data_IF_853873094318
#
_entry.id   IF_853873094318
#
_cell.length_a   1.000
_cell.length_b   1.000
_cell.length_c   1.000
_cell.angle_alpha   90.00
_cell.angle_beta   90.00
_cell.angle_gamma   90.00
#
_symmetry.space_group_name_H-M   'P 1'
#
loop_
_entity.id
_entity.type
_entity.pdbx_description
1 polymer ?
#
# COMPACT_ATOMS: atom_id res chain seq x y z
N UNK A 1 67.38 -26.60 31.71
CA UNK A 1 67.68 -26.44 33.03
C UNK A 1 66.30 -25.95 33.70
N UNK A 2 66.33 -26.27 34.79
CA UNK A 2 64.44 -26.06 35.65
C UNK A 2 63.46 -26.51 35.54
N UNK A 3 63.09 -27.51 36.42
CA UNK A 3 62.49 -28.45 36.87
C UNK A 3 61.56 -28.07 37.41
N UNK A 4 60.31 -29.20 37.24
CA UNK A 4 59.13 -29.80 37.74
C UNK A 4 58.23 -28.90 39.16
N UNK A 5 56.78 -29.27 39.55
CA UNK A 5 56.01 -30.63 39.06
C UNK A 5 54.55 -29.85 39.60
N UNK A 6 54.11 -30.65 38.92
CA UNK A 6 52.30 -30.63 39.66
C UNK A 6 51.83 -31.12 40.83
N UNK A 7 50.55 -30.76 41.01
CA UNK A 7 49.36 -30.95 42.14
C UNK A 7 48.14 -30.19 42.23
N UNK A 8 47.38 -29.91 41.78
CA UNK A 8 45.88 -31.00 42.14
C UNK A 8 45.58 -30.77 43.72
N UNK A 9 44.38 -29.82 43.54
CA UNK A 9 43.33 -30.63 44.00
C UNK A 9 41.54 -29.77 44.25
N UNK A 10 40.79 -30.25 44.05
CA UNK A 10 39.82 -29.72 44.24
C UNK A 10 38.65 -28.40 44.69
N UNK A 11 37.78 -27.76 43.46
CA UNK A 11 36.52 -28.45 43.76
C UNK A 11 35.73 -27.66 44.77
N UNK A 12 34.32 -26.92 44.18
CA UNK A 12 33.04 -26.65 44.82
C UNK A 12 32.25 -25.65 43.55
N UNK A 13 31.63 -26.62 42.83
CA UNK A 13 30.07 -26.57 42.67
C UNK A 13 29.48 -24.97 43.11
N UNK A 14 28.84 -24.26 42.55
CA UNK A 14 27.54 -23.46 42.75
C UNK A 14 26.78 -22.98 41.07
N UNK A 15 25.73 -23.30 40.56
CA UNK A 15 24.91 -22.99 39.93
C UNK A 15 24.19 -21.74 39.92
N UNK A 16 24.16 -21.02 38.65
CA UNK A 16 23.23 -19.85 38.45
C UNK A 16 22.57 -20.36 37.23
N UNK A 17 21.15 -20.53 37.58
CA UNK A 17 19.99 -20.22 36.71
C UNK A 17 19.88 -18.91 35.94
N UNK A 18 19.42 -19.15 34.59
CA UNK A 18 19.02 -18.25 33.60
C UNK A 18 17.57 -17.61 34.69
N UNK A 19 18.01 -16.47 34.61
CA UNK A 19 16.81 -15.77 35.28
C UNK A 19 16.03 -15.04 33.59
N UNK A 20 14.54 -15.53 33.42
CA UNK A 20 13.85 -15.52 32.89
C UNK A 20 12.65 -14.05 33.46
N UNK A 21 12.89 -12.86 32.50
CA UNK A 21 12.98 -11.47 33.10
C UNK A 21 11.47 -11.03 32.09
N UNK A 22 10.28 -11.17 33.15
CA UNK A 22 8.87 -10.85 32.68
C UNK A 22 8.60 -9.54 32.29
N UNK A 23 8.35 -9.70 31.24
CA UNK A 23 8.09 -7.97 30.64
C UNK A 23 6.25 -7.90 30.17
N UNK A 24 6.02 -7.29 31.60
CA UNK A 24 4.29 -6.82 31.89
C UNK A 24 3.69 -6.20 30.40
N UNK A 25 2.36 -7.34 30.21
CA UNK A 25 1.73 -6.99 28.94
C UNK A 25 0.45 -5.64 29.98
N UNK A 26 0.33 -5.00 28.96
CA UNK A 26 -0.42 -4.25 29.34
C UNK A 26 -1.43 -4.10 27.93
N UNK A 27 -2.19 -4.97 27.62
CA UNK A 27 -3.51 -4.17 26.80
C UNK A 27 -4.16 -2.83 27.67
N UNK A 28 -4.39 -2.39 26.12
CA UNK A 28 -5.80 -1.47 25.70
C UNK A 28 -5.96 -1.84 24.39
N UNK A 29 -7.33 -2.13 23.97
CA UNK A 29 -7.99 -2.22 22.78
C UNK A 29 -8.70 -0.89 22.41
N UNK A 30 -8.14 -0.84 20.99
CA UNK A 30 -8.98 0.41 20.63
C UNK A 30 -9.50 -0.79 19.59
N UNK A 31 -11.13 -0.71 19.62
CA UNK A 31 -12.48 -1.51 18.70
C UNK A 31 -12.32 -0.33 17.98
N UNK A 32 -11.85 -0.66 16.16
CA UNK A 32 -12.10 0.54 15.38
C UNK A 32 -13.46 -0.47 14.60
N UNK A 33 -14.71 0.00 14.70
CA UNK A 33 -15.82 -0.63 13.96
C UNK A 33 -15.69 0.14 12.86
N UNK A 34 -15.81 -1.00 11.90
CA UNK A 34 -15.98 -1.17 10.35
C UNK A 34 -17.05 -0.44 10.06
N UNK A 35 -16.90 1.05 9.50
CA UNK A 35 -17.53 1.39 8.79
C UNK A 35 -16.89 1.81 7.06
N UNK A 36 -17.58 1.60 5.62
CA UNK A 36 -17.35 1.11 4.73
C UNK A 36 -16.84 2.59 3.88
N UNK A 37 -14.78 2.50 3.54
CA UNK A 37 -14.75 3.38 2.11
C UNK A 37 -15.22 4.78 1.77
N UNK A 38 -14.23 5.25 2.79
CA UNK A 38 -14.13 6.78 1.72
C UNK A 38 -12.19 6.48 1.34
N UNK A 39 -11.94 6.49 0.00
CA UNK A 39 -10.45 6.89 -0.48
C UNK A 39 -10.71 8.29 -0.81
N UNK A 40 -10.70 9.29 0.81
CA UNK A 40 -10.16 10.75 0.25
C UNK A 40 -9.04 10.65 0.94
N UNK A 41 -7.92 9.71 0.00
CA UNK A 41 -6.42 10.30 -0.25
C UNK A 41 -6.55 11.64 -1.22
N UNK A 42 -6.51 12.45 -0.87
CA UNK A 42 -5.91 13.55 -1.08
C UNK A 42 -4.77 13.54 -1.76
N UNK A 43 -4.46 13.27 -3.43
CA UNK A 43 -3.46 13.51 -4.28
C UNK A 43 -2.64 14.39 -3.45
N UNK A 44 -1.71 13.76 -2.49
CA UNK A 44 -0.82 15.24 -1.89
C UNK A 44 0.31 15.05 -2.78
N UNK A 45 0.33 15.92 -3.80
CA UNK A 45 2.09 15.74 -4.50
C UNK A 45 3.24 15.42 -3.79
N UNK A 46 3.24 14.17 -3.67
CA UNK A 46 4.41 13.58 -3.23
C UNK A 46 5.78 14.14 -3.95
N UNK A 47 5.96 14.91 -4.34
CA UNK A 47 7.02 15.57 -5.68
C UNK A 47 7.90 15.57 -4.79
N UNK A 48 8.23 15.67 -3.93
CA UNK A 48 9.23 16.26 -2.56
C UNK A 48 9.19 15.82 -1.08
N UNK A 49 10.06 13.51 -2.14
CA UNK A 49 10.16 13.19 -0.41
C UNK A 49 11.46 11.56 -1.29
N UNK A 50 12.03 12.59 -2.29
CA UNK A 50 13.40 11.36 -2.66
C UNK A 50 14.65 12.27 -2.20
N UNK A 51 14.40 12.05 -0.95
CA UNK A 51 16.21 12.67 -0.69
C UNK A 51 16.12 11.12 0.06
N UNK A 52 17.07 10.43 -1.12
CA UNK A 52 17.50 9.06 -0.35
C UNK A 52 18.79 9.11 0.47
N UNK A 53 18.72 8.87 2.09
CA UNK A 53 19.37 9.58 2.73
C UNK A 53 20.78 8.29 1.98
N UNK A 54 22.10 8.19 1.45
CA UNK A 54 22.82 7.35 1.53
C UNK A 54 24.14 8.30 2.42
N UNK A 55 24.15 7.54 3.53
CA UNK A 55 25.38 7.69 4.45
C UNK A 55 26.23 7.49 3.34
N UNK A 56 27.22 9.36 3.14
CA UNK A 56 28.42 9.42 2.88
C UNK A 56 29.28 7.83 3.52
N UNK A 57 30.60 7.71 2.77
CA UNK A 57 31.41 6.62 2.64
C UNK A 57 31.13 5.48 2.10
N UNK A 58 32.10 5.57 0.56
CA UNK A 58 32.94 4.84 0.04
C UNK A 58 31.89 3.82 -1.03
N UNK A 59 31.01 3.57 -0.38
CA UNK A 59 30.19 3.02 -2.09
C UNK A 59 28.94 3.39 -2.71
N UNK A 60 29.86 3.69 -4.00
CA UNK A 60 28.94 4.56 -5.09
C UNK A 60 29.92 3.64 -6.20
N UNK A 61 28.90 3.72 -7.61
CA UNK A 61 29.54 3.30 -8.64
C UNK A 61 30.16 4.25 -9.06
N UNK A 62 31.13 3.85 -9.61
CA UNK A 62 32.07 5.03 -10.41
C UNK A 62 30.72 5.21 -11.62
N UNK A 63 31.16 6.47 -12.62
CA UNK A 63 30.55 6.65 -13.87
C UNK A 63 30.33 5.43 -14.84
N UNK A 64 31.99 4.73 -15.22
CA UNK A 64 32.22 4.16 -16.43
C UNK A 64 31.39 2.90 -15.85
N UNK A 65 31.11 2.59 -14.39
CA UNK A 65 30.80 0.97 -14.41
C UNK A 65 29.48 1.43 -13.98
N UNK A 66 28.67 2.37 -13.59
CA UNK A 66 27.18 3.10 -13.79
C UNK A 66 26.91 2.85 -14.90
N UNK A 67 27.37 3.43 -16.22
CA UNK A 67 27.22 3.26 -17.22
C UNK A 67 26.90 1.80 -18.10
N UNK A 68 27.63 0.81 -17.88
CA UNK A 68 27.66 -0.24 -18.42
C UNK A 68 26.49 -0.87 -17.53
N UNK A 69 26.45 -1.11 -16.25
CA UNK A 69 24.52 -0.96 -15.49
C UNK A 69 23.53 -0.38 -15.97
N UNK A 70 23.38 0.87 -16.34
CA UNK A 70 22.50 1.18 -17.02
C UNK A 70 21.64 0.98 -18.58
N UNK A 71 22.86 0.63 -19.31
CA UNK A 71 22.98 0.08 -20.54
C UNK A 71 22.24 -1.79 -20.62
N UNK A 72 22.41 -2.52 -19.78
CA UNK A 72 21.77 -3.62 -19.63
C UNK A 72 20.98 -3.20 -18.49
N UNK A 73 20.78 -2.86 -17.23
CA UNK A 73 19.32 -2.60 -17.33
C UNK A 73 18.38 -1.99 -18.08
N UNK A 74 18.70 -1.56 -19.00
CA UNK A 74 17.65 -0.57 -20.53
C UNK A 74 17.31 -1.90 -21.33
N UNK A 75 18.39 -2.97 -21.58
CA UNK A 75 18.35 -3.78 -22.48
C UNK A 75 17.42 -4.60 -21.66
N UNK A 76 17.38 -5.11 -20.24
CA UNK A 76 16.31 -5.40 -19.12
C UNK A 76 15.19 -5.05 -19.50
N UNK A 77 14.53 -3.65 -19.29
CA UNK A 77 13.54 -2.97 -19.71
C UNK A 77 12.96 -3.03 -20.44
N UNK A 78 13.48 -3.17 -21.87
CA UNK A 78 13.19 -3.23 -23.17
C UNK A 78 12.51 -4.47 -23.72
N UNK A 79 13.58 -5.82 -23.46
CA UNK A 79 13.09 -7.17 -23.65
C UNK A 79 11.29 -7.09 -22.77
N UNK A 80 11.60 -6.93 -21.74
CA UNK A 80 10.16 -7.06 -20.65
C UNK A 80 8.85 -6.34 -20.90
N UNK A 81 9.33 -5.10 -22.00
CA UNK A 81 8.40 -4.27 -22.29
C UNK A 81 7.71 -3.39 -20.63
N UNK A 82 8.92 -2.94 -19.93
CA UNK A 82 8.78 -2.05 -18.82
C UNK A 82 8.45 -0.50 -19.09
N UNK A 83 8.54 -0.19 -20.16
CA UNK A 83 8.66 1.45 -20.44
C UNK A 83 7.81 2.17 -20.07
N UNK A 84 7.16 1.53 -19.49
CA UNK A 84 5.45 2.47 -18.78
C UNK A 84 5.97 3.00 -17.38
N UNK A 85 7.02 2.14 -16.72
CA UNK A 85 7.07 2.06 -15.20
C UNK A 85 7.94 2.96 -14.82
N UNK A 86 7.65 3.81 -13.38
CA UNK A 86 7.86 5.09 -13.15
C UNK A 86 9.18 4.74 -12.63
N UNK A 87 10.39 5.44 -12.32
CA UNK A 87 11.68 5.41 -11.80
C UNK A 87 11.20 5.26 -9.78
N UNK A 88 10.35 5.60 -9.91
CA UNK A 88 9.82 5.40 -8.30
C UNK A 88 9.13 4.43 -7.71
N UNK A 89 9.21 3.57 -8.86
CA UNK A 89 8.85 2.19 -8.36
C UNK A 89 9.96 1.42 -9.19
N UNK A 90 11.11 1.75 -9.25
CA UNK A 90 11.92 0.70 -10.14
C UNK A 90 12.63 -0.19 -9.34
N UNK A 91 12.44 -0.09 -7.86
CA UNK A 91 12.88 -1.12 -7.35
C UNK A 91 12.97 -2.62 -7.48
N UNK A 92 11.55 -2.64 -7.18
CA UNK A 92 11.15 -4.37 -7.92
C UNK A 92 12.05 -4.27 -8.87
N UNK A 93 11.65 -4.08 -10.07
CA UNK A 93 12.77 -4.31 -11.57
C UNK A 93 14.08 -4.23 -11.04
N UNK A 94 14.77 -3.54 -10.38
CA UNK A 94 15.82 -3.99 -10.01
C UNK A 94 16.27 -5.02 -9.18
N UNK A 95 15.71 -5.39 -8.58
CA UNK A 95 15.40 -6.70 -7.94
C UNK A 95 15.56 -7.82 -8.75
N UNK A 96 14.13 -8.15 -9.34
CA UNK A 96 14.26 -8.54 -10.49
C UNK A 96 15.49 -8.87 -11.54
N UNK A 97 15.94 -7.86 -11.98
CA UNK A 97 16.97 -8.02 -12.93
C UNK A 97 18.04 -8.16 -11.87
N UNK A 98 18.33 -8.06 -11.23
CA UNK A 98 19.43 -8.46 -10.25
C UNK A 98 19.35 -10.18 -10.12
N UNK A 99 18.63 -10.73 -10.08
CA UNK A 99 18.18 -11.75 -9.65
C UNK A 99 19.06 -12.68 -10.69
N UNK A 100 18.21 -12.05 -12.31
CA UNK A 100 19.14 -12.81 -13.51
C UNK A 100 20.19 -12.69 -13.52
N UNK A 101 20.98 -11.86 -13.03
CA UNK A 101 22.39 -11.88 -12.66
C UNK A 101 23.34 -11.84 -11.90
N UNK A 102 23.62 -13.20 -10.96
CA UNK A 102 24.24 -13.27 -9.79
C UNK A 102 25.82 -12.80 -9.80
N UNK A 103 26.35 -13.27 -11.02
CA UNK A 103 27.42 -12.58 -11.43
C UNK A 103 27.74 -11.08 -10.81
N UNK A 104 26.98 -10.20 -11.22
CA UNK A 104 27.36 -9.01 -11.50
C UNK A 104 27.11 -8.28 -9.95
N UNK A 105 26.48 -9.35 -9.11
CA UNK A 105 26.80 -8.70 -7.52
C UNK A 105 25.88 -7.59 -7.45
N UNK A 106 24.97 -7.27 -7.94
CA UNK A 106 24.12 -5.77 -8.14
C UNK A 106 23.17 -5.53 -6.57
N UNK A 107 23.96 -4.74 -5.87
CA UNK A 107 23.36 -3.79 -4.88
C UNK A 107 22.34 -3.12 -5.16
N UNK A 108 21.41 -3.27 -5.06
CA UNK A 108 19.54 -3.03 -5.52
C UNK A 108 19.40 -1.32 -4.90
N UNK A 109 20.01 -1.37 -3.41
CA UNK A 109 19.81 -0.27 -2.91
C UNK A 109 21.05 0.71 -3.14
N UNK A 110 21.98 0.33 -3.62
CA UNK A 110 22.89 1.65 -3.99
C UNK A 110 22.99 1.53 -5.63
N UNK A 111 22.31 0.96 -6.59
CA UNK A 111 22.24 1.18 -7.88
C UNK A 111 20.71 1.77 -8.02
N UNK A 112 20.06 1.66 -6.98
CA UNK A 112 18.79 2.82 -7.23
C UNK A 112 19.11 4.12 -6.77
N UNK A 113 19.90 4.31 -5.54
CA UNK A 113 20.31 6.05 -5.06
C UNK A 113 21.45 6.41 -6.22
N UNK A 114 22.42 5.80 -6.78
CA UNK A 114 23.24 6.15 -7.69
C UNK A 114 22.24 6.55 -8.99
N UNK A 115 21.67 6.03 -9.40
CA UNK A 115 20.85 5.76 -10.61
C UNK A 115 20.04 7.35 -10.66
N UNK A 116 19.66 7.32 -9.34
CA UNK A 116 18.83 8.95 -9.32
C UNK A 116 19.85 10.19 -8.97
N UNK A 117 20.65 9.86 -8.37
CA UNK A 117 21.66 10.80 -8.35
C UNK A 117 22.01 11.21 -9.62
N UNK A 118 23.01 10.07 -10.20
CA UNK A 118 23.10 10.69 -11.87
C UNK A 118 22.32 11.03 -12.81
N UNK A 119 21.06 10.50 -12.58
CA UNK A 119 19.88 11.00 -13.32
C UNK A 119 19.37 12.22 -12.70
N UNK A 120 19.33 12.75 -11.58
CA UNK A 120 19.01 14.43 -11.29
C UNK A 120 20.87 14.95 -12.08
N UNK A 121 21.70 14.62 -12.07
CA UNK A 121 22.74 14.66 -12.47
C UNK A 121 22.66 15.63 -13.95
N UNK A 122 22.39 15.01 -14.33
CA UNK A 122 21.96 14.48 -15.94
C UNK A 122 21.12 15.42 -16.30
N UNK A 123 19.67 15.67 -15.41
CA UNK A 123 18.53 16.70 -16.06
C UNK A 123 18.71 17.37 -15.85
N UNK A 124 19.66 18.44 -15.27
CA UNK A 124 20.24 19.65 -15.17
C UNK A 124 20.39 20.59 -16.75
N UNK A 125 19.67 21.72 -16.42
CA UNK A 125 19.09 22.51 -17.78
C UNK A 125 20.42 22.88 -18.55
N UNK A 126 21.75 23.53 -17.79
CA UNK A 126 22.68 23.74 -18.54
C UNK A 126 23.24 22.59 -19.04
N UNK A 127 23.06 21.27 -19.10
CA UNK A 127 23.85 20.13 -19.78
C UNK A 127 22.70 19.68 -20.69
N UNK A 128 21.43 19.98 -20.95
CA UNK A 128 20.43 19.16 -21.70
C UNK A 128 20.67 19.89 -23.43
N UNK A 129 20.97 19.00 -24.00
CA UNK A 129 20.91 19.11 -25.57
C UNK A 129 19.61 19.68 -26.24
N UNK A 130 19.08 20.66 -26.85
CA UNK A 130 17.82 20.69 -27.53
C UNK A 130 17.16 19.21 -27.92
N UNK A 131 17.60 18.31 -28.30
CA UNK A 131 16.81 17.28 -29.05
C UNK A 131 16.36 16.47 -27.85
N UNK A 132 17.40 16.35 -26.78
CA UNK A 132 16.83 15.61 -25.49
C UNK A 132 16.08 16.29 -24.64
N UNK A 133 16.23 17.84 -24.74
CA UNK A 133 14.86 18.67 -24.02
C UNK A 133 13.77 18.63 -25.24
N UNK A 134 13.52 18.67 -25.98
CA UNK A 134 12.45 18.59 -26.48
C UNK A 134 11.77 17.10 -26.66
N UNK A 135 12.58 15.90 -26.64
CA UNK A 135 11.70 14.48 -26.28
C UNK A 135 11.03 14.51 -25.09
N UNK A 136 11.88 14.95 -24.23
CA UNK A 136 11.21 15.18 -22.38
C UNK A 136 10.09 15.94 -22.52
N UNK A 137 10.25 17.13 -23.09
CA UNK A 137 9.08 18.26 -23.40
C UNK A 137 7.74 17.33 -23.92
N UNK A 138 8.41 17.37 -24.85
CA UNK A 138 7.13 16.33 -25.82
C UNK A 138 6.24 15.13 -25.01
N UNK A 139 7.18 14.52 -24.23
CA UNK A 139 6.58 13.28 -23.71
C UNK A 139 6.04 13.83 -22.49
N UNK A 140 6.04 15.07 -21.88
CA UNK A 140 5.48 15.65 -20.32
C UNK A 140 4.07 15.80 -20.84
N UNK A 141 4.25 16.82 -22.17
CA UNK A 141 2.67 17.85 -23.18
C UNK A 141 2.41 16.52 -23.38
N UNK A 142 2.32 15.28 -23.88
CA UNK A 142 1.70 14.38 -24.02
C UNK A 142 0.68 13.63 -22.92
N UNK A 143 1.34 13.83 -21.55
CA UNK A 143 0.77 13.08 -20.82
C UNK A 143 -0.19 13.28 -19.89
N UNK A 144 -0.81 12.53 -19.16
CA UNK A 144 -1.82 13.35 -18.82
C UNK A 144 -1.88 14.36 -17.58
N UNK A 145 -0.50 14.33 -17.03
CA UNK A 145 -0.10 15.44 -15.95
C UNK A 145 0.10 16.69 -16.28
N UNK A 146 -0.05 17.04 -17.39
CA UNK A 146 0.22 18.43 -18.22
C UNK A 146 -1.40 18.51 -17.89
N UNK A 147 -2.62 17.88 -17.93
CA UNK A 147 -3.44 18.34 -17.79
C UNK A 147 -3.94 19.27 -17.20
N UNK A 148 -3.65 19.15 -15.69
CA UNK A 148 -3.73 20.53 -14.85
C UNK A 148 -2.85 21.95 -14.79
N UNK A 149 -1.85 21.59 -16.57
CA UNK A 149 -1.57 22.84 -16.91
C UNK A 149 -2.47 23.77 -17.76
N UNK A 150 -3.64 23.32 -18.12
CA UNK A 150 -4.44 23.92 -19.06
C UNK A 150 -5.18 24.96 -18.49
N UNK A 151 -5.03 26.08 -18.07
CA UNK A 151 -6.05 27.05 -17.64
C UNK A 151 -7.59 26.59 -17.62
N UNK A 152 -7.72 26.55 -18.73
CA UNK A 152 -9.33 25.85 -19.04
C UNK A 152 -9.56 24.04 -18.71
N UNK A 153 -8.80 23.58 -17.79
CA UNK A 153 -9.15 22.45 -17.44
C UNK A 153 -9.94 22.70 -16.18
N UNK A 154 -11.37 22.38 -15.72
CA UNK A 154 -12.27 22.03 -15.12
C UNK A 154 -11.69 22.12 -13.76
N UNK A 155 -11.99 22.46 -12.34
CA UNK A 155 -11.18 22.25 -11.04
C UNK A 155 -12.60 21.00 -10.25
N UNK A 156 -11.48 20.38 -10.39
CA UNK A 156 -12.17 18.99 -8.86
C UNK A 156 -13.28 19.81 -8.04
N UNK A 157 -14.47 18.56 -8.12
CA UNK A 157 -15.56 19.13 -7.13
C UNK A 157 -15.16 19.08 -5.79
N UNK A 158 -15.58 19.90 -5.06
CA UNK A 158 -15.39 20.13 -3.33
C UNK A 158 -15.83 18.74 -2.71
N UNK A 159 -15.01 18.61 -2.47
CA UNK A 159 -15.10 17.34 -1.19
C UNK A 159 -16.10 17.50 0.12
N UNK A 160 -16.38 16.57 0.36
CA UNK A 160 -17.35 16.90 1.58
C UNK A 160 -17.50 17.32 2.90
N UNK A 161 -15.85 16.95 3.35
CA UNK A 161 -15.10 17.69 4.01
C UNK A 161 -14.71 18.80 4.21
N UNK A 162 -14.24 19.38 3.05
CA UNK A 162 -13.77 20.82 1.96
C UNK A 162 -14.91 22.04 2.55
N UNK A 163 -16.09 21.49 1.96
CA UNK A 163 -17.21 22.15 2.67
C UNK A 163 -17.72 22.67 3.30
N UNK A 164 -17.42 21.25 4.24
CA UNK A 164 -17.70 21.64 5.71
C UNK A 164 -16.93 22.30 6.78
N UNK A 165 -15.93 22.12 6.67
CA UNK A 165 -14.56 22.67 6.76
C UNK A 165 -14.95 24.47 6.85
N UNK A 166 -15.36 24.72 5.38
CA UNK A 166 -15.38 26.15 4.87
C UNK A 166 -17.41 26.72 5.52
N UNK A 167 -17.99 25.68 5.88
CA UNK A 167 -18.91 26.11 6.29
C UNK A 167 -19.08 26.21 7.90
N UNK A 168 -17.85 25.47 8.36
CA UNK A 168 -18.00 25.71 10.12
C UNK A 168 -16.87 26.64 10.14
N UNK A 169 -16.13 27.31 9.30
CA UNK A 169 -14.82 28.31 9.45
C UNK A 169 -13.59 27.72 9.88
N UNK A 170 -13.57 26.08 9.61
CA UNK A 170 -12.58 25.96 10.19
C UNK A 170 -11.05 25.64 8.76
N UNK A 171 -10.19 25.76 9.51
CA UNK A 171 -9.07 25.75 8.51
C UNK A 171 -8.63 24.60 7.84
N UNK A 172 -8.37 24.11 6.87
CA UNK A 172 -7.56 22.82 5.74
C UNK A 172 -6.26 22.40 6.69
N UNK A 173 -6.13 22.43 7.68
CA UNK A 173 -5.10 21.42 8.73
C UNK A 173 -5.07 20.40 8.95
N UNK A 174 -3.98 19.47 9.32
CA UNK A 174 -4.50 18.36 10.01
C UNK A 174 -5.24 18.69 11.43
N UNK A 175 -5.41 19.35 12.35
CA UNK A 175 -6.14 19.93 13.28
C UNK A 175 -7.73 20.29 13.11
N UNK A 176 -7.58 20.73 12.11
CA UNK A 176 -8.68 21.18 11.48
C UNK A 176 -9.50 20.09 11.14
N UNK A 177 -8.85 19.59 10.34
CA UNK A 177 -9.24 18.62 9.45
C UNK A 177 -10.43 17.32 11.00
N UNK A 178 -9.29 17.15 11.64
CA UNK A 178 -9.54 16.18 13.00
C UNK A 178 -11.03 16.59 13.87
N UNK A 179 -10.92 17.82 13.34
CA UNK A 179 -11.94 18.36 14.82
C UNK A 179 -13.57 18.80 13.41
N UNK A 180 -13.46 18.32 12.34
CA UNK A 180 -14.80 18.36 11.27
C UNK A 180 -14.89 17.14 11.39
N UNK A 181 -13.71 16.02 11.21
CA UNK A 181 -14.01 14.46 11.68
C UNK A 181 -15.08 14.02 12.55
N UNK A 182 -14.53 14.96 13.54
CA UNK A 182 -15.15 14.48 15.17
C UNK A 182 -16.62 14.95 15.04
N UNK A 183 -17.00 16.31 14.41
CA UNK A 183 -17.93 16.86 14.59
C UNK A 183 -19.05 16.31 13.61
N UNK A 184 -18.66 16.09 12.60
CA UNK A 184 -19.38 15.11 11.45
C UNK A 184 -19.90 14.04 12.05
N UNK A 185 -19.24 13.34 12.80
CA UNK A 185 -20.03 12.07 13.55
C UNK A 185 -20.54 12.23 14.82
N UNK A 186 -20.32 13.66 15.18
CA UNK A 186 -21.08 13.45 16.75
C UNK A 186 -22.15 14.24 16.65
N UNK A 187 -22.01 15.50 15.95
CA UNK A 187 -23.46 15.97 15.16
C UNK A 187 -23.65 15.57 14.09
N UNK A 188 -24.82 14.88 14.06
CA UNK A 188 -25.67 14.70 13.14
C UNK A 188 -26.59 15.54 12.69
N UNK A 189 -26.19 16.50 12.91
CA UNK A 189 -27.07 17.51 12.25
C UNK A 189 -27.78 16.90 11.07
N UNK A 190 -28.72 15.66 10.43
CA UNK A 190 -29.10 15.23 9.22
C UNK A 190 -29.18 16.81 8.25
N UNK A 191 -29.66 17.78 8.25
CA UNK A 191 -30.14 18.92 7.49
C UNK A 191 -28.79 19.64 7.59
N UNK A 192 -27.72 19.58 7.97
CA UNK A 192 -26.13 20.62 7.79
C UNK A 192 -25.62 19.73 6.75
N UNK A 193 -25.62 18.21 6.82
CA UNK A 193 -24.82 17.48 5.99
C UNK A 193 -25.37 17.04 5.06
N UNK A 194 -27.06 16.92 5.19
CA UNK A 194 -27.71 16.94 3.30
C UNK A 194 -27.57 17.89 2.56
N UNK A 195 -27.53 19.35 3.48
CA UNK A 195 -27.10 20.61 2.26
C UNK A 195 -25.58 20.41 2.19
N UNK A 196 -24.96 19.95 2.65
CA UNK A 196 -23.43 19.74 2.25
C UNK A 196 -23.55 17.94 1.33
N UNK A 197 -23.86 17.42 1.50
CA UNK A 197 -24.01 16.22 0.36
C UNK A 197 -24.98 16.42 -1.11
N UNK A 198 -25.70 17.78 -0.86
CA UNK A 198 -26.40 18.19 -2.25
C UNK A 198 -25.49 19.02 -3.06
N UNK A 199 -24.77 19.98 -2.06
CA UNK A 199 -23.52 20.46 -2.88
C UNK A 199 -22.95 19.32 -3.82
N UNK A 200 -22.11 18.67 -2.63
CA UNK A 200 -21.68 18.08 -3.54
C UNK A 200 -21.74 17.18 -4.74
N UNK A 201 -22.99 16.79 -4.87
CA UNK A 201 -23.79 16.10 -6.08
C UNK A 201 -23.75 17.31 -6.98
N UNK A 202 -24.31 18.27 -6.89
CA UNK A 202 -24.88 19.62 -7.66
C UNK A 202 -23.22 19.92 -8.39
N UNK A 203 -22.40 20.24 -7.40
CA UNK A 203 -20.74 20.84 -8.13
C UNK A 203 -19.99 19.32 -8.87
N UNK A 204 -20.44 18.13 -8.68
CA UNK A 204 -20.15 16.52 -9.70
C UNK A 204 -20.81 16.05 -10.73
N UNK A 205 -22.34 17.36 -10.71
CA UNK A 205 -23.44 17.34 -11.69
C UNK A 205 -22.68 18.15 -12.79
N UNK A 206 -22.55 19.74 -12.14
CA UNK A 206 -21.72 20.57 -13.11
C UNK A 206 -20.36 20.31 -13.84
N UNK A 207 -19.43 19.06 -12.79
CA UNK A 207 -18.11 18.66 -13.65
C UNK A 207 -18.63 17.98 -14.91
N UNK A 208 -19.41 16.98 -15.01
CA UNK A 208 -19.39 16.60 -16.31
C UNK A 208 -19.35 17.30 -17.52
N UNK A 209 -20.46 18.32 -17.53
CA UNK A 209 -20.79 19.22 -18.83
C UNK A 209 -18.90 20.24 -18.66
N UNK A 210 -18.57 20.27 -18.35
CA UNK A 210 -17.06 21.27 -17.74
C UNK A 210 -16.38 20.61 -18.58
N UNK A 211 -16.01 19.07 -18.05
CA UNK A 211 -14.77 17.97 -18.87
C UNK A 211 -15.58 17.53 -20.36
N UNK A 212 -16.51 17.94 -20.42
CA UNK A 212 -17.19 17.21 -21.96
C UNK A 212 -16.25 18.58 -22.62
N UNK A 213 -17.05 19.83 -22.63
CA UNK A 213 -16.81 21.08 -22.93
C UNK A 213 -15.30 21.54 -22.64
N UNK A 214 -14.39 20.67 -21.83
CA UNK A 214 -13.16 20.51 -22.32
C UNK A 214 -12.45 20.00 -23.25
N UNK A 215 -12.98 18.80 -23.55
CA UNK A 215 -12.67 17.71 -24.39
C UNK A 215 -12.79 18.00 -26.24
N UNK A 216 -14.25 19.23 -25.98
CA UNK A 216 -14.61 19.61 -27.34
C UNK A 216 -13.99 20.99 -27.61
N UNK A 217 -13.42 21.65 -27.05
CA UNK A 217 -12.74 23.19 -27.15
C UNK A 217 -10.94 22.79 -27.17
N UNK A 218 -10.72 21.33 -27.13
CA UNK A 218 -9.19 21.20 -27.45
C UNK A 218 -8.96 19.86 -27.92
N UNK A 219 -9.45 20.27 -29.50
CA UNK A 219 -8.95 19.05 -30.20
C UNK A 219 -7.63 18.90 -30.74
N UNK A 220 -7.02 19.13 -30.17
CA UNK A 220 -5.30 19.16 -30.02
C UNK A 220 -4.79 18.04 -28.88
N UNK A 221 -5.96 17.73 -27.86
CA UNK A 221 -4.95 16.61 -27.26
C UNK A 221 -4.89 15.30 -27.57
N UNK A 222 -3.90 14.75 -27.02
CA UNK A 222 -3.53 13.25 -27.12
C UNK A 222 -4.29 12.46 -26.95
N UNK A 223 -4.28 11.10 -27.44
CA UNK A 223 -5.15 10.30 -27.27
C UNK A 223 -4.84 9.82 -25.68
N UNK A 224 -3.74 9.61 -25.40
CA UNK A 224 -3.39 9.95 -23.58
C UNK A 224 -4.63 10.19 -22.79
N UNK A 225 -4.11 12.08 -22.99
CA UNK A 225 -4.72 13.04 -22.36
C UNK A 225 -6.31 12.39 -22.37
N UNK A 226 -7.18 13.00 -23.79
CA UNK A 226 -8.29 12.38 -24.14
C UNK A 226 -8.92 11.12 -23.52
N UNK A 227 -8.43 10.03 -23.49
CA UNK A 227 -8.95 8.70 -22.35
C UNK A 227 -8.70 8.95 -21.04
N UNK A 228 -7.62 9.67 -20.62
CA UNK A 228 -7.82 10.11 -18.96
C UNK A 228 -8.85 10.99 -18.64
N UNK A 229 -9.48 11.81 -19.64
CA UNK A 229 -10.59 12.83 -19.13
C UNK A 229 -11.80 11.89 -19.70
N UNK A 230 -11.56 10.96 -20.42
CA UNK A 230 -12.72 10.07 -20.97
C UNK A 230 -13.01 9.06 -19.62
N UNK A 231 -11.76 8.93 -19.27
CA UNK A 231 -12.07 7.84 -18.06
C UNK A 231 -12.74 8.82 -16.80
N UNK A 232 -12.05 9.97 -16.20
CA UNK A 232 -13.11 10.70 -15.41
C UNK A 232 -14.70 10.86 -15.69
N UNK A 233 -14.37 11.24 -16.64
CA UNK A 233 -16.33 11.52 -17.09
C UNK A 233 -17.13 10.21 -16.67
N UNK A 234 -16.23 8.71 -16.64
CA UNK A 234 -16.86 7.14 -17.07
C UNK A 234 -17.11 7.36 -15.40
N UNK A 235 -16.31 7.25 -14.68
CA UNK A 235 -15.89 7.31 -13.43
C UNK A 235 -17.10 8.17 -12.42
N UNK A 236 -17.38 9.35 -12.71
CA UNK A 236 -18.20 10.28 -12.48
C UNK A 236 -19.32 9.67 -12.89
N UNK A 237 -20.03 9.78 -13.75
CA UNK A 237 -21.11 8.98 -14.53
C UNK A 237 -21.51 7.73 -13.41
N UNK A 238 -20.46 6.74 -13.39
CA UNK A 238 -21.06 5.92 -12.29
C UNK A 238 -21.57 5.91 -11.22
N UNK A 239 -20.78 7.09 -10.43
CA UNK A 239 -21.20 7.40 -9.10
C UNK A 239 -22.46 8.45 -9.76
N UNK A 240 -23.24 9.46 -10.72
CA UNK A 240 -24.08 9.88 -10.59
C UNK A 240 -25.38 9.32 -10.66
N UNK A 241 -24.98 8.29 -12.05
CA UNK A 241 -26.25 7.47 -12.09
C UNK A 241 -26.85 6.46 -11.17
N UNK A 242 -28.35 6.63 -11.31
CA UNK A 242 -28.61 5.86 -9.94
C UNK A 242 -28.57 4.61 -10.22
N UNK A 243 -27.83 3.63 -9.45
CA UNK A 243 -27.64 2.32 -9.66
C UNK A 243 -29.37 1.56 -9.56
N UNK A 244 -29.75 1.48 -11.03
CA UNK A 244 -30.27 0.32 -10.70
C UNK A 244 -30.32 -0.86 -10.52
N UNK A 245 -31.08 -0.46 -8.97
CA UNK A 245 -30.71 -1.55 -8.29
C UNK A 245 -30.95 -3.35 -8.86
N UNK A 246 -29.68 -3.89 -8.80
CA UNK A 246 -29.27 -4.77 -9.94
C UNK A 246 -29.99 -5.66 -8.51
N UNK A 247 -31.01 -6.85 -9.08
CA UNK A 247 -31.08 -7.30 -8.48
C UNK A 247 -30.05 -8.83 -7.42
N UNK A 248 -30.07 -8.99 -7.02
CA UNK A 248 -29.08 -9.44 -5.93
C UNK A 248 -28.35 -10.40 -6.91
N UNK A 249 -27.52 -10.17 -7.41
CA UNK A 249 -26.19 -11.12 -8.26
C UNK A 249 -24.90 -11.16 -6.96
N UNK A 250 -25.11 -12.52 -6.91
CA UNK A 250 -24.64 -13.22 -5.48
C UNK A 250 -23.31 -12.70 -5.78
N UNK A 251 -22.45 -11.88 -4.64
CA UNK A 251 -21.27 -11.23 -4.61
C UNK A 251 -20.33 -12.67 -4.69
N UNK A 252 -19.83 -13.07 -5.94
CA UNK A 252 -18.57 -13.77 -5.76
C UNK A 252 -17.65 -13.18 -4.48
N UNK A 253 -17.33 -14.18 -3.34
CA UNK A 253 -16.36 -14.11 -2.12
C UNK A 253 -15.49 -13.01 -3.10
N UNK A 254 -15.15 -11.96 -2.42
CA UNK A 254 -13.68 -11.54 -2.35
C UNK A 254 -13.17 -12.34 -1.35
N UNK A 255 -12.39 -12.83 -1.60
CA UNK A 255 -10.84 -13.64 -1.00
C UNK A 255 -10.15 -11.99 -0.21
N UNK A 256 -10.68 -12.13 0.80
CA UNK A 256 -10.51 -10.91 1.83
C UNK A 256 -10.78 -11.64 2.92
N UNK A 257 -9.43 -11.06 3.92
CA UNK A 257 -9.36 -11.98 5.17
C UNK A 257 -10.66 -12.48 5.83
N UNK A 258 -11.14 -13.59 6.65
CA UNK A 258 -12.03 -13.80 6.96
C UNK A 258 -12.18 -13.21 8.19
N UNK A 259 -13.49 -12.62 8.43
CA UNK A 259 -14.32 -11.94 9.83
C UNK A 259 -15.48 -11.69 9.40
N UNK A 260 -15.96 -13.14 9.27
CA UNK A 260 -17.27 -13.83 9.11
C UNK A 260 -17.23 -13.53 10.79
N UNK A 261 -18.11 -13.45 11.48
CA UNK A 261 -19.29 -13.63 12.70
C UNK A 261 -18.83 -14.71 12.96
N UNK A 262 -17.69 -14.18 14.14
CA UNK A 262 -17.38 -15.93 14.42
C UNK A 262 -18.37 -17.05 14.97
N UNK A 263 -19.01 -17.71 14.47
CA UNK A 263 -19.59 -18.98 14.70
C UNK A 263 -18.97 -19.42 16.10
N UNK A 264 -19.59 -19.63 17.29
CA UNK A 264 -19.44 -20.09 18.78
C UNK A 264 -17.30 -21.04 18.31
N UNK A 265 -16.28 -20.78 18.99
CA UNK A 265 -15.25 -21.36 18.50
C UNK A 265 -15.34 -22.87 19.30
N UNK A 266 -15.25 -23.89 19.17
CA UNK A 266 -15.80 -25.27 19.62
C UNK A 266 -14.65 -25.64 19.49
N UNK A 267 -14.22 -26.79 20.90
CA UNK A 267 -13.06 -27.58 20.83
C UNK A 267 -12.50 -27.72 20.08
N UNK A 268 -13.19 -28.46 19.02
CA UNK A 268 -12.53 -29.18 17.92
C UNK A 268 -12.44 -28.60 16.92
N UNK A 269 -13.15 -27.18 16.69
CA UNK A 269 -12.23 -26.25 16.01
C UNK A 269 -10.91 -25.53 16.03
N UNK A 270 -10.92 -25.83 17.54
CA UNK A 270 -9.52 -25.31 18.00
C UNK A 270 -8.01 -25.88 18.04
N UNK A 271 -8.89 -27.31 18.49
CA UNK A 271 -7.72 -28.94 17.88
C UNK A 271 -7.41 -28.57 16.25
N UNK A 272 -8.18 -28.33 15.23
CA UNK A 272 -8.08 -28.35 13.58
C UNK A 272 -6.93 -27.32 13.78
N UNK A 273 -7.08 -26.02 14.41
CA UNK A 273 -5.89 -24.74 14.02
C UNK A 273 -4.85 -25.45 14.24
N UNK A 274 -5.03 -26.83 15.67
CA UNK A 274 -3.18 -26.44 16.30
C UNK A 274 -2.79 -27.67 15.59
N UNK A 275 -3.48 -28.54 14.35
CA UNK A 275 -2.96 -29.16 13.30
C UNK A 275 -2.66 -28.95 11.78
N UNK A 276 -2.95 -27.89 11.86
CA UNK A 276 -3.15 -26.89 10.49
C UNK A 276 -2.30 -27.85 9.09
N UNK A 277 -1.29 -28.23 9.70
CA UNK A 277 -0.26 -29.19 8.79
C UNK A 277 -0.47 -30.25 9.01
N UNK A 278 -1.37 -31.24 9.20
CA UNK A 278 -1.90 -32.38 9.70
C UNK A 278 -2.93 -32.47 7.59
N UNK A 279 -2.80 -33.71 7.44
CA UNK A 279 -3.77 -33.79 5.93
C UNK A 279 -3.77 -32.83 4.94
N UNK A 280 -2.42 -32.22 4.53
CA UNK A 280 -2.88 -31.20 4.14
C UNK A 280 -3.05 -31.59 2.17
N UNK A 281 -2.48 -32.98 1.85
CA UNK A 281 -2.88 -33.02 0.92
C UNK A 281 -4.29 -34.04 0.45
N UNK A 282 -5.25 -33.96 1.58
CA UNK A 282 -6.55 -34.67 1.58
C UNK A 282 -7.44 -33.26 1.37
N UNK A 283 -8.62 -33.58 0.75
CA UNK A 283 -9.29 -32.77 0.28
C UNK A 283 -10.17 -31.94 1.87
N UNK A 284 -10.58 -31.06 2.31
CA UNK A 284 -11.08 -29.93 3.43
C UNK A 284 -12.16 -31.31 4.41
N UNK A 285 -13.05 -31.68 3.48
CA UNK A 285 -13.87 -33.00 4.46
C UNK A 285 -13.35 -34.18 4.17
N UNK A 286 -12.38 -35.02 3.97
CA UNK A 286 -11.83 -36.09 3.77
C UNK A 286 -10.65 -36.07 5.50
N UNK A 287 -10.00 -34.63 5.44
CA UNK A 287 -9.10 -33.96 6.20
C UNK A 287 -9.71 -33.65 7.71
N UNK A 288 -11.21 -33.18 7.54
CA UNK A 288 -11.62 -33.16 9.10
C UNK A 288 -12.46 -34.09 9.43
N UNK A 289 -13.06 -35.18 7.90
CA UNK A 289 -13.39 -36.17 8.95
C UNK A 289 -12.08 -37.27 9.78
N UNK A 290 -10.79 -37.40 9.35
CA UNK A 290 -9.49 -37.79 10.19
C UNK A 290 -9.43 -36.97 11.22
N UNK A 291 -9.19 -35.77 11.08
CA UNK A 291 -9.18 -34.72 12.65
C UNK A 291 -10.29 -34.82 13.87
N UNK A 292 -11.79 -35.18 13.01
CA UNK A 292 -12.72 -35.63 13.82
C UNK A 292 -11.95 -36.80 15.08
N UNK A 293 -12.10 -37.95 14.03
CA UNK A 293 -11.35 -38.99 14.77
C UNK A 293 -10.28 -39.01 15.42
N UNK A 294 -9.49 -38.27 15.52
CA UNK A 294 -8.01 -37.88 16.44
C UNK A 294 -8.61 -37.36 17.95
N UNK A 295 -9.37 -36.26 17.21
CA UNK A 295 -10.06 -35.48 18.61
C UNK A 295 -10.92 -36.16 19.53
N UNK A 296 -11.78 -37.13 18.80
CA UNK A 296 -12.61 -37.93 19.92
C UNK A 296 -11.89 -39.27 20.32
N UNK A 297 -10.48 -39.49 19.68
CA UNK A 297 -9.77 -40.71 20.39
C UNK A 297 -8.92 -39.46 22.12
N UNK A 298 -9.02 -38.01 21.86
CA UNK A 298 -8.12 -37.30 22.94
C UNK A 298 -8.67 -37.83 24.40
N UNK A 299 -7.42 -37.83 25.48
CA UNK A 299 -7.76 -38.09 26.42
C UNK A 299 -9.26 -37.27 27.05
N UNK A 300 -9.93 -37.34 28.10
CA UNK A 300 -10.79 -36.24 28.85
C UNK A 300 -9.92 -35.01 29.30
N UNK A 301 -8.71 -35.42 29.99
CA UNK A 301 -8.78 -34.21 30.57
C UNK A 301 -7.80 -33.07 29.04
N UNK A 302 -7.69 -33.77 28.37
CA UNK A 302 -6.76 -33.05 26.90
C UNK A 302 -8.22 -32.26 26.22
N UNK A 303 -9.52 -32.76 26.25
CA UNK A 303 -10.64 -32.41 25.65
C UNK A 303 -11.13 -30.95 26.29
N UNK A 304 -11.29 -31.40 27.61
CA UNK A 304 -11.86 -29.90 28.55
C UNK A 304 -10.76 -29.07 28.81
N UNK A 305 -9.29 -28.91 28.08
CA UNK A 305 -8.78 -28.17 28.36
C UNK A 305 -8.74 -27.37 27.22
N UNK A 306 -9.11 -28.04 25.85
CA UNK A 306 -9.72 -27.24 24.78
C UNK A 306 -11.07 -26.89 24.88
N UNK A 307 -12.02 -27.37 25.54
CA UNK A 307 -13.59 -26.84 25.80
C UNK A 307 -12.95 -25.00 26.59
N UNK A 308 -12.44 -25.64 27.78
CA UNK A 308 -12.05 -24.32 28.42
C UNK A 308 -11.22 -23.14 27.64
N UNK A 309 -10.60 -23.34 26.56
CA UNK A 309 -10.45 -22.49 25.92
C UNK A 309 -11.11 -21.87 25.01
N UNK A 310 -11.77 -22.49 24.43
CA UNK A 310 -12.92 -22.24 23.11
C UNK A 310 -13.92 -21.91 23.98
N UNK A 311 -14.21 -21.49 25.09
CA UNK A 311 -14.91 -20.59 25.65
C UNK A 311 -14.59 -19.45 26.42
N UNK A 312 -13.22 -19.01 25.98
CA UNK A 312 -12.36 -17.89 26.19
C UNK A 312 -12.06 -17.31 25.00
N UNK A 313 -12.46 -17.74 24.64
CA UNK A 313 -11.90 -17.24 22.83
C UNK A 313 -12.97 -16.63 22.13
#
# INVERSE_FOLDING_TARGET
MGKRRASRILDSSAKTEASFDLREVKNEKLNVSSESEHDDYEDRDQTELYDTTVKNGDSAYEPDRMRILVESFTEFLNDRQYSAVTIHNMEKLVTEWGEIRPEDSIDVGLFCADYRKYLKSALKIGHLHLNDATMLLTTYLSSEKSLKEFKSFPARPPTKLKLYLEKNNLKLTLGGMGVAYRHMRENDSAEEMEEINEKVRAATLQYLPALQHFLDSHPNLTEIQRRAVEVKIKQIQKLTTPKQPKGATPKRPRKRGRSSKKEPETAFRLFCRTKTDKYRDLSEEDRERKLQKKFDKLSTGEREILEKLAFTA
#
